data_IF_930462660061
#
_entry.id   IF_930462660061
#
_cell.length_a   1.000
_cell.length_b   1.000
_cell.length_c   1.000
_cell.angle_alpha   90.00
_cell.angle_beta   90.00
_cell.angle_gamma   90.00
#
_symmetry.space_group_name_H-M   'P 1'
#
loop_
_entity.id
_entity.type
_entity.pdbx_description
1 polymer ?
#
# COMPACT_ATOMS: atom_id res chain seq x y z
N UNK A 1 10.63 -7.15 11.13
CA UNK A 1 9.80 -7.73 10.57
C UNK A 1 10.37 -9.56 11.11
N UNK A 2 11.24 -9.86 11.43
CA UNK A 2 11.39 -11.41 12.21
C UNK A 2 10.63 -11.87 13.14
N UNK A 3 10.03 -10.60 13.98
CA UNK A 3 9.17 -11.30 15.23
C UNK A 3 7.26 -11.83 14.52
N UNK A 4 7.37 -11.71 13.04
CA UNK A 4 5.48 -12.21 12.26
C UNK A 4 5.73 -13.06 11.72
N UNK A 5 7.34 -13.94 11.49
CA UNK A 5 7.24 -15.01 11.00
C UNK A 5 6.92 -16.20 11.39
N UNK A 6 6.64 -16.20 12.90
CA UNK A 6 6.05 -17.77 13.86
C UNK A 6 4.62 -17.30 13.17
N UNK A 7 4.34 -16.52 12.77
CA UNK A 7 3.02 -16.10 12.42
C UNK A 7 2.09 -16.51 11.01
N UNK A 8 3.54 -16.04 10.43
CA UNK A 8 3.26 -15.84 8.34
C UNK A 8 3.88 -16.78 7.38
N UNK A 9 5.06 -17.30 8.15
CA UNK A 9 5.60 -18.15 7.61
C UNK A 9 5.19 -19.68 7.54
N UNK A 10 5.74 -20.62 6.84
CA UNK A 10 5.93 -22.00 6.01
C UNK A 10 5.22 -22.64 7.01
N UNK A 11 5.88 -22.25 8.53
CA UNK A 11 5.78 -23.36 9.52
C UNK A 11 4.99 -22.80 10.42
N UNK A 12 3.80 -22.18 10.03
CA UNK A 12 2.86 -21.86 11.06
C UNK A 12 1.59 -22.43 10.70
N UNK A 13 0.97 -23.30 11.86
CA UNK A 13 0.22 -23.78 11.46
C UNK A 13 -1.79 -23.07 11.70
N UNK A 14 -1.35 -21.38 11.06
CA UNK A 14 -2.41 -20.84 10.62
C UNK A 14 -3.19 -20.92 9.20
N UNK A 15 -4.26 -21.45 9.37
CA UNK A 15 -5.30 -21.09 8.67
C UNK A 15 -4.83 -19.86 7.43
N UNK A 16 -4.96 -20.28 5.59
CA UNK A 16 -4.65 -19.56 4.94
C UNK A 16 -5.30 -17.65 4.94
N UNK A 17 -6.87 -18.01 5.49
CA UNK A 17 -7.78 -16.84 5.80
C UNK A 17 -7.42 -16.17 6.60
N UNK A 18 -6.84 -16.94 8.06
CA UNK A 18 -6.02 -16.21 9.05
C UNK A 18 -4.56 -15.30 8.57
N UNK A 19 -4.11 -16.23 8.10
CA UNK A 19 -2.56 -15.24 7.57
C UNK A 19 -2.82 -13.81 6.83
N UNK A 20 -3.87 -14.14 5.44
CA UNK A 20 -4.69 -12.97 5.02
C UNK A 20 -5.00 -11.97 5.96
N UNK A 21 -5.83 -12.42 7.18
CA UNK A 21 -6.16 -11.14 7.51
C UNK A 21 -4.70 -10.83 8.64
N UNK A 22 -4.22 -11.52 9.05
CA UNK A 22 -3.43 -10.45 9.51
C UNK A 22 -1.66 -9.95 8.81
N UNK A 23 -2.02 -10.09 7.60
CA UNK A 23 -1.58 -9.36 6.22
C UNK A 23 -2.23 -7.82 6.28
N UNK A 24 -3.65 -8.18 5.97
CA UNK A 24 -4.37 -6.82 6.39
C UNK A 24 -4.21 -5.91 6.89
N UNK A 25 -4.28 -6.43 7.84
CA UNK A 25 -3.94 -5.80 9.92
C UNK A 25 -2.77 -4.96 10.14
N UNK A 26 -2.09 -6.14 9.66
CA UNK A 26 -0.73 -5.43 10.34
C UNK A 26 0.29 -5.38 8.72
N UNK A 27 0.52 -5.62 8.20
CA UNK A 27 1.76 -5.43 6.69
C UNK A 27 1.28 -4.35 5.85
N UNK A 28 -0.30 -4.33 5.30
CA UNK A 28 -0.66 -3.54 4.89
C UNK A 28 -0.52 -2.08 5.42
N UNK A 29 -0.79 -1.80 6.60
CA UNK A 29 -0.77 -0.21 6.79
C UNK A 29 0.73 -0.13 7.20
N UNK A 30 1.91 -0.85 7.81
CA UNK A 30 3.51 -1.09 7.69
C UNK A 30 3.87 -0.58 6.42
N UNK A 31 3.20 -1.14 5.54
CA UNK A 31 3.43 -0.64 4.11
C UNK A 31 2.89 0.70 3.78
N UNK A 32 2.03 1.27 3.83
CA UNK A 32 1.13 2.23 3.58
C UNK A 32 1.07 3.02 4.26
N UNK A 33 2.13 3.25 5.74
CA UNK A 33 1.96 3.94 6.79
C UNK A 33 1.63 5.98 6.12
N UNK A 34 2.55 6.44 4.92
CA UNK A 34 2.43 7.48 4.28
C UNK A 34 1.89 7.33 3.35
N UNK A 35 0.74 6.98 3.29
CA UNK A 35 0.10 7.08 1.95
C UNK A 35 -0.23 8.15 0.62
N UNK A 36 -0.97 9.29 1.92
CA UNK A 36 -1.17 10.64 1.51
C UNK A 36 0.07 11.50 0.64
N UNK A 37 1.60 11.28 1.43
CA UNK A 37 2.61 11.32 1.23
C UNK A 37 3.53 10.89 -0.37
N UNK A 38 2.80 9.74 -0.18
CA UNK A 38 3.10 8.73 -1.49
C UNK A 38 2.12 9.18 -2.48
N UNK A 39 1.21 10.12 -2.57
CA UNK A 39 0.43 10.50 -4.31
C UNK A 39 1.09 10.84 -4.85
N UNK A 40 2.03 11.59 -4.86
CA UNK A 40 3.20 11.97 -6.09
C UNK A 40 4.41 10.74 -6.14
N UNK A 41 4.49 9.59 -5.20
CA UNK A 41 5.69 8.44 -5.28
C UNK A 41 6.04 8.54 -6.87
N UNK A 42 7.35 7.95 -7.14
CA UNK A 42 7.79 7.83 -8.47
C UNK A 42 7.28 6.28 -8.88
N UNK A 43 7.20 6.04 -10.25
CA UNK A 43 7.19 4.95 -10.88
C UNK A 43 7.80 3.90 -10.18
N UNK A 44 8.95 4.10 -10.15
CA UNK A 44 10.53 3.33 -9.16
C UNK A 44 9.42 2.69 -7.99
N UNK A 45 9.26 3.98 -7.21
CA UNK A 45 9.04 3.25 -5.48
C UNK A 45 8.13 2.47 -5.59
N UNK A 46 7.08 2.94 -5.97
CA UNK A 46 5.86 2.00 -6.33
C UNK A 46 5.93 0.57 -6.85
N UNK A 47 6.83 -0.03 -8.01
CA UNK A 47 7.44 -1.00 -7.98
C UNK A 47 8.19 -1.75 -7.21
N UNK A 48 8.98 -0.79 -5.93
CA UNK A 48 9.82 -1.47 -4.91
C UNK A 48 8.11 -1.89 -3.68
N UNK A 49 7.96 -1.24 -3.88
CA UNK A 49 6.80 -1.78 -2.49
C UNK A 49 5.76 -2.65 -3.34
N UNK A 50 5.60 -2.42 -4.59
CA UNK A 50 5.08 -4.14 -5.16
C UNK A 50 6.07 -5.21 -4.86
N UNK A 51 6.93 -5.26 -4.94
CA UNK A 51 7.75 -6.38 -5.28
C UNK A 51 8.03 -6.90 -3.40
N UNK A 52 7.81 -5.92 -2.28
CA UNK A 52 7.66 -6.27 -1.03
C UNK A 52 6.32 -6.73 -1.05
N UNK A 53 5.25 -6.77 -1.65
CA UNK A 53 3.68 -7.41 -1.29
C UNK A 53 4.00 -8.69 -1.99
N UNK A 54 4.54 -8.81 -3.11
CA UNK A 54 4.67 -9.95 -3.62
C UNK A 54 5.51 -11.02 -3.32
N UNK A 55 6.27 -10.75 -2.05
CA UNK A 55 7.34 -11.21 -1.65
C UNK A 55 6.16 -11.60 -0.09
N UNK A 56 5.90 -10.83 0.24
CA UNK A 56 4.28 -11.41 1.59
C UNK A 56 3.64 -11.73 1.54
N UNK A 57 2.94 -12.04 -0.24
CA UNK A 57 2.28 -12.48 -0.50
C UNK A 57 2.33 -14.27 -0.63
N UNK A 58 3.62 -14.71 -1.23
CA UNK A 58 3.97 -15.87 -1.61
C UNK A 58 4.65 -16.16 -0.06
N UNK A 59 4.80 -15.75 0.69
CA UNK A 59 5.70 -16.12 2.56
C UNK A 59 3.99 -16.39 3.20
N UNK A 60 2.74 -16.35 3.03
CA UNK A 60 1.99 -16.28 3.44
C UNK A 60 0.96 -17.84 3.04
N UNK A 61 1.43 -18.15 1.57
CA UNK A 61 1.02 -18.91 0.47
C UNK A 61 2.01 -20.43 0.61
N UNK A 62 2.87 -19.86 0.98
CA UNK A 62 4.32 -20.84 0.69
C UNK A 62 4.10 -21.23 -0.62
N UNK A 63 4.04 -20.21 -1.90
CA UNK A 63 3.75 -20.30 -3.14
C UNK A 63 5.37 -20.67 -3.88
N UNK A 64 5.67 -21.48 -4.65
CA UNK A 64 6.46 -22.04 -5.29
C UNK A 64 6.94 -20.65 -6.88
N UNK A 65 7.60 -20.72 -7.04
CA UNK A 65 8.25 -19.42 -8.30
C UNK A 65 7.22 -19.54 -8.99
N UNK A 66 6.78 -21.00 -9.71
CA UNK A 66 6.73 -21.06 -11.10
C UNK A 66 4.48 -20.29 -10.34
N UNK A 67 4.53 -20.03 -9.40
CA UNK A 67 2.81 -19.55 -9.42
C UNK A 67 2.74 -18.11 -9.72
N UNK A 68 2.04 -17.41 -10.73
CA UNK A 68 2.21 -16.04 -10.97
C UNK A 68 1.69 -15.33 -9.95
N UNK A 69 2.19 -13.73 -9.93
CA UNK A 69 1.38 -12.77 -9.05
C UNK A 69 0.10 -12.41 -8.64
N UNK A 70 -0.19 -12.89 -10.41
CA UNK A 70 -1.88 -12.26 -10.65
C UNK A 70 -2.66 -13.68 -9.84
N UNK A 71 -2.15 -15.03 -10.09
CA UNK A 71 -2.77 -15.41 -9.35
C UNK A 71 -2.80 -15.27 -7.87
N UNK A 72 -2.41 -15.41 -7.34
CA UNK A 72 -1.91 -15.22 -5.40
C UNK A 72 -2.88 -14.09 -5.59
N UNK A 73 -3.19 -12.64 -6.49
CA UNK A 73 -3.61 -11.64 -6.04
C UNK A 73 -5.16 -12.25 -6.26
N UNK A 74 -5.39 -12.78 -7.26
CA UNK A 74 -6.49 -13.36 -7.47
C UNK A 74 -7.71 -14.41 -6.32
N UNK A 75 -6.45 -15.42 -6.35
CA UNK A 75 -7.63 -16.29 -4.35
C UNK A 75 -7.15 -15.64 -3.73
N UNK A 76 -5.99 -14.74 -3.64
CA UNK A 76 -6.14 -14.15 -2.14
C UNK A 76 -7.28 -12.68 -1.94
N UNK A 77 -7.85 -12.72 -2.81
CA UNK A 77 -8.25 -11.22 -3.57
C UNK A 77 -7.99 -10.09 -2.62
N UNK A 78 -7.28 -10.05 -3.15
CA UNK A 78 -5.86 -9.15 -2.51
C UNK A 78 -5.64 -7.92 -3.85
N UNK A 79 -6.11 -6.57 -3.44
CA UNK A 79 -5.61 -5.81 -4.79
C UNK A 79 -3.79 -4.86 -5.22
N UNK A 80 -3.41 -4.44 -6.07
CA UNK A 80 -2.30 -4.35 -6.02
C UNK A 80 -1.99 -3.11 -4.73
N UNK A 81 -0.96 -2.85 -4.81
CA UNK A 81 -0.76 -1.67 -3.79
C UNK A 81 -0.62 -0.53 -4.48
N UNK A 82 -0.67 -0.55 -5.89
CA UNK A 82 -1.01 1.12 -6.35
C UNK A 82 -2.31 1.50 -6.20
N UNK A 83 -3.60 0.28 -6.94
CA UNK A 83 -4.68 0.27 -6.89
C UNK A 83 -5.55 1.25 -5.28
N UNK A 84 -4.72 0.63 -4.40
CA UNK A 84 -5.15 0.78 -2.91
C UNK A 84 -4.22 2.15 -2.40
N UNK A 85 -4.01 2.56 -2.83
CA UNK A 85 -2.84 3.80 -2.52
C UNK A 85 -3.57 4.98 -3.41
N UNK A 86 -3.76 4.51 -4.70
CA UNK A 86 -4.83 5.52 -5.71
C UNK A 86 -6.64 5.75 -4.34
N UNK A 87 -6.83 4.99 -4.40
CA UNK A 87 -8.54 4.63 -3.38
C UNK A 87 -8.20 5.30 -2.16
N UNK A 88 -7.11 5.03 -1.67
CA UNK A 88 -7.01 5.82 -0.41
C UNK A 88 -6.57 7.00 -0.36
N UNK A 89 -5.74 7.49 -1.11
CA UNK A 89 -5.41 8.87 -1.50
C UNK A 89 -6.57 10.17 -2.19
N UNK A 90 -7.04 9.50 -2.93
CA UNK A 90 -8.59 10.24 -3.61
C UNK A 90 -9.66 10.33 -2.30
N UNK A 91 -10.11 9.13 -1.44
CA UNK A 91 -10.58 9.77 -0.07
C UNK A 91 -10.38 11.00 0.50
N UNK A 92 -8.75 10.29 0.95
CA UNK A 92 -7.92 11.25 1.48
C UNK A 92 -8.29 13.00 1.26
N UNK A 93 -7.70 13.33 0.27
CA UNK A 93 -7.82 14.56 -0.67
C UNK A 93 -9.04 14.90 -0.75
N UNK A 94 -10.39 13.88 -1.44
CA UNK A 94 -12.01 14.52 -1.49
C UNK A 94 -12.22 14.78 0.13
N UNK A 95 -11.75 14.30 1.24
CA UNK A 95 -12.14 14.61 2.82
C UNK A 95 -11.11 15.66 2.97
N UNK A 96 -10.06 16.52 2.97
CA UNK A 96 -9.17 17.48 3.41
C UNK A 96 -9.80 18.90 2.71
N UNK A 97 -10.62 18.25 1.21
CA UNK A 97 -11.13 19.86 0.39
C UNK A 97 -12.59 19.73 1.25
N UNK A 98 -13.06 19.42 1.98
CA UNK A 98 -14.64 19.22 2.67
C UNK A 98 -14.34 19.90 4.12
N UNK A 99 -12.81 19.85 4.83
CA UNK A 99 -13.03 20.26 6.06
C UNK A 99 -11.99 21.67 6.26
N UNK A 100 -13.26 22.48 6.93
CA UNK A 100 -13.01 23.86 6.92
C UNK A 100 -11.82 24.52 7.37
N UNK A 101 -10.99 23.03 8.22
CA UNK A 101 -9.59 23.43 9.23
C UNK A 101 -8.23 23.48 8.61
N UNK A 102 -8.47 21.84 7.80
CA UNK A 102 -7.68 21.52 6.58
C UNK A 102 -7.55 21.62 5.42
N UNK A 103 -8.21 22.50 4.94
CA UNK A 103 -7.50 23.11 3.33
C UNK A 103 -6.04 23.30 3.88
N UNK A 104 -5.57 22.88 3.93
CA UNK A 104 -4.12 22.70 3.30
C UNK A 104 -3.42 23.76 2.15
N UNK A 105 -4.05 23.72 0.98
CA UNK A 105 -4.27 24.40 0.02
C UNK A 105 -4.09 26.48 0.77
N UNK A 106 -5.02 26.55 1.44
CA UNK A 106 -5.21 28.12 2.05
C UNK A 106 -3.69 28.38 3.09
N UNK A 107 -2.91 27.13 3.71
CA UNK A 107 -2.57 27.35 4.81
C UNK A 107 -1.04 27.39 4.04
N UNK A 108 -0.67 26.91 3.13
CA UNK A 108 0.95 26.56 2.27
C UNK A 108 0.54 27.45 1.24
N UNK A 109 -0.83 28.33 0.45
CA UNK A 109 -0.45 29.08 -0.58
C UNK A 109 -0.37 28.14 -1.61
N UNK A 110 -0.39 26.92 -1.83
CA UNK A 110 -0.34 26.24 -3.04
C UNK A 110 -1.33 26.24 -3.79
N UNK A 111 -1.27 27.32 -5.09
CA UNK A 111 -1.69 27.05 -6.53
C UNK A 111 -1.00 25.72 -7.44
N UNK A 112 -1.91 24.74 -7.08
CA UNK A 112 -1.67 23.60 -8.09
C UNK A 112 -1.78 24.30 -9.07
N UNK A 113 -0.27 24.38 -9.73
CA UNK A 113 -0.27 24.48 -11.53
C UNK A 113 0.01 22.89 -11.68
N UNK A 114 -1.15 22.82 -12.98
CA UNK A 114 -0.82 21.33 -13.72
C UNK A 114 0.39 20.95 -13.87
N UNK A 115 1.44 21.76 -13.97
CA UNK A 115 3.01 21.13 -13.85
C UNK A 115 3.38 20.57 -12.77
N UNK A 116 2.76 21.12 -11.34
CA UNK A 116 3.49 20.52 -10.27
C UNK A 116 2.96 18.99 -9.80
N UNK A 117 2.03 18.61 -10.77
CA UNK A 117 1.09 16.98 -10.06
C UNK A 117 2.16 16.02 -10.61
N UNK A 118 3.48 16.11 -11.41
CA UNK A 118 4.27 15.17 -10.87
C UNK A 118 5.65 15.56 -10.19
N UNK A 119 6.01 17.02 -9.49
CA UNK A 119 6.63 16.80 -8.66
C UNK A 119 6.63 16.48 -7.47
N UNK A 120 7.95 15.94 -7.03
CA UNK A 120 7.77 15.86 -5.85
C UNK A 120 7.48 17.36 -4.86
N UNK A 121 6.89 17.31 -3.94
CA UNK A 121 7.35 18.61 -2.75
C UNK A 121 8.67 18.55 -2.42
N UNK A 122 9.25 19.08 -2.52
CA UNK A 122 10.77 19.08 -2.08
C UNK A 122 10.87 18.77 -0.39
N UNK A 123 11.36 17.52 -0.19
CA UNK A 123 11.19 17.43 1.70
C UNK A 123 12.62 18.60 1.93
#
# INVERSE_FOLDING_TARGET
MKSLMPLLGKHSKLDLKRKRHLYIAIIRPIMCYASPAWATVTKNDLKKIQVIQSKYLRLITNAHYYVSNETLHRDLKIEYMKNFLDRVNDYFFRKALICPHLNQFDIFNYITLEEDINIRPYA
#
